data_IF_356960225480
#
_entry.id   IF_356960225480
#
_cell.length_a   1.000
_cell.length_b   1.000
_cell.length_c   1.000
_cell.angle_alpha   90.00
_cell.angle_beta   90.00
_cell.angle_gamma   90.00
#
_symmetry.space_group_name_H-M   'P 1'
#
loop_
_entity.id
_entity.type
_entity.pdbx_description
1 polymer ?
#
# COMPACT_ATOMS: atom_id res chain seq x y z
N UNK A 1 -62.76 28.14 82.12
CA UNK A 1 -62.22 26.63 81.71
C UNK A 1 -61.51 27.17 80.09
N UNK A 2 -60.41 27.64 79.85
CA UNK A 2 -59.17 26.65 79.73
C UNK A 2 -59.22 26.50 77.98
N UNK A 3 -58.17 26.83 77.42
CA UNK A 3 -57.87 27.32 75.44
C UNK A 3 -57.34 25.85 75.55
N UNK A 4 -57.31 25.32 74.00
CA UNK A 4 -56.24 26.23 73.16
C UNK A 4 -56.34 25.88 72.13
N UNK A 5 -55.23 26.86 71.03
CA UNK A 5 -55.48 27.15 69.60
C UNK A 5 -54.42 26.48 68.99
N UNK A 6 -54.74 26.15 67.43
CA UNK A 6 -53.36 25.87 66.27
C UNK A 6 -52.86 24.84 66.01
N UNK A 7 -53.23 24.55 64.88
CA UNK A 7 -51.60 23.64 64.07
C UNK A 7 -51.90 22.65 63.05
N UNK A 8 -51.99 23.18 62.10
CA UNK A 8 -50.93 23.09 61.16
C UNK A 8 -50.64 21.69 59.75
N UNK A 9 -51.68 21.88 58.75
CA UNK A 9 -51.14 20.78 58.10
C UNK A 9 -49.93 21.56 56.73
N UNK A 10 -48.68 20.35 56.94
CA UNK A 10 -47.43 20.83 56.33
C UNK A 10 -47.34 20.18 54.86
N UNK A 11 -47.38 21.08 54.25
CA UNK A 11 -47.33 21.15 52.83
C UNK A 11 -45.73 19.78 51.87
N UNK A 12 -46.60 19.09 51.10
CA UNK A 12 -45.45 18.41 49.72
C UNK A 12 -44.39 18.66 49.87
N UNK A 13 -43.38 17.22 49.99
CA UNK A 13 -42.20 16.45 49.46
C UNK A 13 -42.03 17.44 48.20
N UNK A 14 -41.04 18.54 48.27
CA UNK A 14 -40.17 18.92 47.25
C UNK A 14 -38.96 18.73 47.57
N UNK A 15 -38.19 17.38 47.49
CA UNK A 15 -37.07 17.03 47.33
C UNK A 15 -36.20 18.13 46.24
N UNK A 16 -35.70 19.17 46.43
CA UNK A 16 -35.11 19.55 45.57
C UNK A 16 -33.79 19.61 45.05
N UNK A 17 -33.60 19.08 43.77
CA UNK A 17 -31.72 18.48 43.98
C UNK A 17 -31.02 20.06 44.26
N UNK A 18 -30.29 19.74 45.33
CA UNK A 18 -29.43 21.14 45.42
C UNK A 18 -28.15 20.79 44.79
N UNK A 19 -28.16 21.56 43.68
CA UNK A 19 -26.49 21.58 43.35
C UNK A 19 -25.49 21.82 44.37
N UNK A 20 -24.25 21.07 43.98
CA UNK A 20 -23.22 21.44 44.85
C UNK A 20 -22.98 22.99 45.04
N UNK A 21 -22.82 23.82 45.98
CA UNK A 21 -22.35 25.48 46.11
C UNK A 21 -21.51 25.70 46.09
N UNK A 22 -20.48 25.05 45.74
CA UNK A 22 -19.02 25.40 45.73
C UNK A 22 -18.34 25.69 44.23
N UNK A 23 -18.11 26.93 43.82
CA UNK A 23 -17.54 27.19 42.22
C UNK A 23 -16.57 26.67 41.99
N UNK A 24 -15.99 25.29 43.03
CA UNK A 24 -14.50 24.91 42.13
C UNK A 24 -14.83 22.94 42.18
N UNK A 25 -15.92 23.34 43.22
CA UNK A 25 -16.48 21.83 43.12
C UNK A 25 -17.56 21.33 41.93
N UNK A 26 -18.29 22.44 41.16
CA UNK A 26 -18.98 22.15 39.43
C UNK A 26 -18.33 22.38 38.89
N UNK A 27 -16.90 23.44 38.84
CA UNK A 27 -15.85 23.19 37.81
C UNK A 27 -15.47 21.84 37.40
N UNK A 28 -14.98 21.30 38.49
CA UNK A 28 -14.32 20.13 38.62
C UNK A 28 -15.15 19.20 37.62
N UNK A 29 -16.62 18.60 37.88
CA UNK A 29 -17.33 18.07 37.92
C UNK A 29 -17.60 18.40 36.28
N UNK A 30 -18.04 19.63 35.99
CA UNK A 30 -18.10 20.25 34.44
C UNK A 30 -16.98 19.44 33.50
N UNK A 31 -15.73 19.80 34.34
CA UNK A 31 -14.09 19.32 33.43
C UNK A 31 -13.84 18.05 33.26
N UNK A 32 -14.38 17.40 34.49
CA UNK A 32 -14.52 15.67 34.49
C UNK A 32 -15.24 15.30 33.54
N UNK A 33 -16.52 15.80 33.16
CA UNK A 33 -17.79 15.41 31.68
C UNK A 33 -17.15 15.97 30.95
N UNK A 34 -16.44 16.72 30.45
CA UNK A 34 -15.93 17.03 29.33
C UNK A 34 -14.17 16.26 28.80
N UNK A 35 -13.64 15.85 29.91
CA UNK A 35 -12.58 14.97 30.01
C UNK A 35 -13.56 13.23 29.54
N UNK A 36 -14.63 13.16 30.28
CA UNK A 36 -14.86 12.10 29.72
C UNK A 36 -15.32 12.16 28.21
N UNK A 37 -16.25 12.96 28.04
CA UNK A 37 -16.72 13.20 26.68
C UNK A 37 -15.92 13.11 25.64
N UNK A 38 -15.02 14.06 25.68
CA UNK A 38 -13.89 14.39 24.88
C UNK A 38 -12.46 12.98 24.57
N UNK A 39 -12.39 12.88 25.99
CA UNK A 39 -11.39 11.86 26.16
C UNK A 39 -10.85 10.65 25.14
N UNK A 40 -11.71 9.82 24.53
CA UNK A 40 -12.06 8.97 23.54
C UNK A 40 -11.61 9.62 22.23
N UNK A 41 -11.88 10.96 21.98
CA UNK A 41 -11.75 11.24 20.74
C UNK A 41 -10.73 11.71 20.57
N UNK A 42 -9.99 12.51 21.56
CA UNK A 42 -8.49 12.87 21.39
C UNK A 42 -7.31 11.24 20.82
N UNK A 43 -7.90 10.51 21.33
CA UNK A 43 -6.91 9.22 21.61
C UNK A 43 -7.52 8.54 20.30
N UNK A 44 -8.22 9.13 19.64
CA UNK A 44 -8.40 8.72 17.91
C UNK A 44 -8.16 9.55 16.98
N UNK A 45 -6.93 10.49 17.44
CA UNK A 45 -6.60 11.27 16.50
C UNK A 45 -5.78 10.35 15.63
N UNK A 46 -5.95 10.48 13.95
CA UNK A 46 -4.68 9.87 13.33
C UNK A 46 -3.05 10.32 13.14
N UNK A 47 -1.93 9.62 13.96
CA UNK A 47 -0.67 10.32 13.66
C UNK A 47 -0.35 10.85 12.73
N UNK A 48 0.87 11.95 12.78
CA UNK A 48 1.11 12.70 11.46
C UNK A 48 1.47 11.76 10.20
N UNK A 49 2.30 10.13 10.13
CA UNK A 49 2.37 9.46 9.58
C UNK A 49 1.49 8.24 8.93
N UNK A 50 0.13 8.58 9.87
CA UNK A 50 -1.04 8.02 9.03
C UNK A 50 -1.83 8.92 8.08
N UNK A 51 -2.05 10.15 8.36
CA UNK A 51 -2.24 11.33 7.32
C UNK A 51 -1.41 11.10 6.39
N UNK A 52 -0.21 11.30 6.78
CA UNK A 52 0.54 11.10 5.33
C UNK A 52 0.12 10.07 4.27
N UNK A 53 0.42 9.09 5.35
CA UNK A 53 0.22 7.15 4.38
C UNK A 53 -1.26 7.67 3.48
N UNK A 54 -1.93 7.78 4.14
CA UNK A 54 -3.89 8.15 4.03
C UNK A 54 -3.93 8.88 2.68
N UNK A 55 -2.59 10.39 2.90
CA UNK A 55 -2.87 11.33 1.20
C UNK A 55 -2.23 10.25 0.42
N UNK A 56 -1.33 9.36 0.52
CA UNK A 56 -0.37 8.81 -0.57
C UNK A 56 -1.09 7.87 -1.39
N UNK A 57 -1.82 7.31 -0.55
CA UNK A 57 -2.81 6.13 -0.82
C UNK A 57 -4.30 6.50 -1.44
N UNK A 58 -4.51 7.69 -0.70
CA UNK A 58 -5.39 8.80 -1.90
C UNK A 58 -5.30 9.10 -3.09
N UNK A 59 -4.24 9.68 -2.71
CA UNK A 59 -3.68 10.75 -4.69
C UNK A 59 -3.59 8.98 -5.72
N UNK A 60 -3.00 8.04 -5.31
CA UNK A 60 -3.13 6.82 -6.04
C UNK A 60 -4.34 6.63 -6.43
N UNK A 61 -5.37 6.17 -5.19
CA UNK A 61 -6.49 5.83 -5.86
C UNK A 61 -7.54 7.01 -7.06
N UNK A 62 -7.03 7.83 -6.47
CA UNK A 62 -7.37 9.53 -7.53
C UNK A 62 -6.99 8.99 -8.63
N UNK A 63 -5.49 9.04 -8.83
CA UNK A 63 -5.11 8.45 -9.97
C UNK A 63 -5.32 6.87 -10.36
N UNK A 64 -6.41 6.10 -10.17
CA UNK A 64 -6.86 5.01 -10.75
C UNK A 64 -6.15 3.59 -10.20
N UNK A 65 -5.04 3.77 -9.12
CA UNK A 65 -4.21 2.93 -8.88
C UNK A 65 -4.73 1.93 -7.66
N UNK A 66 -4.59 0.49 -7.93
CA UNK A 66 -5.21 0.19 -6.47
C UNK A 66 -4.00 -0.12 -5.74
N UNK A 67 -4.62 -0.03 -4.42
CA UNK A 67 -3.19 0.08 -2.68
C UNK A 67 -3.92 -0.88 -2.35
N UNK A 68 -3.24 -1.97 -1.70
CA UNK A 68 -3.34 -3.15 -0.56
C UNK A 68 -2.03 -3.64 0.08
N UNK A 69 -2.35 -3.60 1.35
CA UNK A 69 -1.23 -4.05 1.91
C UNK A 69 -0.88 -5.62 1.83
N UNK A 70 0.24 -5.62 1.49
CA UNK A 70 0.77 -6.94 1.44
C UNK A 70 1.91 -7.22 2.09
N UNK A 71 1.87 -8.56 3.19
CA UNK A 71 2.92 -9.21 3.69
C UNK A 71 4.01 -9.68 2.69
N UNK A 72 5.50 -9.12 2.38
CA UNK A 72 6.19 -9.87 1.79
C UNK A 72 7.78 -10.06 2.64
N UNK A 73 7.82 -11.67 2.23
CA UNK A 73 9.37 -12.38 3.13
C UNK A 73 10.28 -10.98 2.52
N UNK A 74 11.79 -10.54 3.24
CA UNK A 74 12.18 -9.69 3.50
C UNK A 74 13.26 -10.72 2.66
N UNK A 75 14.01 -9.88 1.35
CA UNK A 75 14.74 -11.18 1.13
C UNK A 75 16.35 -10.51 1.23
N UNK A 76 16.61 -9.38 1.87
CA UNK A 76 17.23 -8.60 2.49
C UNK A 76 18.39 -9.00 3.79
N UNK A 77 17.89 -10.15 4.37
CA UNK A 77 17.81 -10.82 5.18
C UNK A 77 19.41 -11.45 5.19
N UNK A 78 20.39 -11.36 5.61
CA UNK A 78 21.49 -12.44 5.64
C UNK A 78 21.39 -13.77 5.81
N UNK A 79 21.73 -14.74 5.68
CA UNK A 79 21.01 -16.52 5.97
C UNK A 79 21.20 -16.70 7.30
N UNK A 80 22.15 -16.15 7.93
CA UNK A 80 21.94 -16.63 9.76
C UNK A 80 21.10 -15.34 10.64
N UNK A 81 20.52 -14.41 9.81
CA UNK A 81 20.01 -14.08 10.88
C UNK A 81 18.03 -14.47 10.60
N UNK A 82 18.14 -15.36 9.09
CA UNK A 82 16.84 -15.79 9.10
C UNK A 82 16.52 -17.43 10.33
N UNK A 83 17.33 -17.06 10.92
CA UNK A 83 17.12 -18.53 12.17
C UNK A 83 17.34 -17.90 13.62
N UNK A 84 16.46 -18.03 14.49
CA UNK A 84 16.56 -17.64 15.96
C UNK A 84 17.95 -18.30 16.29
N UNK A 85 18.83 -18.04 17.80
CA UNK A 85 19.40 -18.79 18.40
C UNK A 85 18.60 -19.99 18.35
N UNK A 86 18.28 -20.96 18.01
CA UNK A 86 17.36 -21.79 18.82
C UNK A 86 17.08 -22.63 17.73
N UNK A 87 17.74 -22.19 16.07
CA UNK A 87 17.28 -22.69 15.35
C UNK A 87 16.21 -22.71 14.24
N UNK A 88 15.30 -22.03 15.06
CA UNK A 88 13.84 -21.83 13.98
C UNK A 88 14.10 -20.35 13.16
N UNK A 89 13.16 -20.58 12.27
CA UNK A 89 13.11 -19.74 11.35
C UNK A 89 12.15 -18.34 11.70
N UNK A 90 13.10 -17.46 11.77
CA UNK A 90 12.84 -16.16 11.89
C UNK A 90 11.40 -15.68 11.15
N UNK A 91 10.24 -15.26 11.45
CA UNK A 91 9.04 -14.85 10.65
C UNK A 91 10.24 -13.19 10.29
N UNK A 92 10.59 -12.79 8.89
CA UNK A 92 11.24 -11.63 8.43
C UNK A 92 9.99 -11.22 7.41
N UNK A 93 8.68 -11.34 7.34
CA UNK A 93 8.32 -10.74 6.72
C UNK A 93 7.86 -9.17 7.08
N UNK A 94 7.91 -8.33 5.73
CA UNK A 94 7.58 -6.86 6.46
C UNK A 94 6.01 -6.58 5.58
N UNK A 95 5.09 -6.04 5.97
CA UNK A 95 4.30 -5.47 5.60
C UNK A 95 4.42 -3.80 4.61
N UNK A 96 3.92 -4.09 3.20
CA UNK A 96 4.50 -3.06 2.58
C UNK A 96 3.20 -3.23 1.66
N UNK A 97 3.32 -1.42 1.28
CA UNK A 97 1.53 -1.21 0.45
C UNK A 97 2.43 -1.26 -1.35
N UNK A 98 1.34 -2.29 -1.81
CA UNK A 98 1.81 -2.58 -3.48
C UNK A 98 0.82 -1.66 -3.92
N UNK A 99 1.02 -1.07 -5.16
CA UNK A 99 0.59 -0.13 -5.90
C UNK A 99 0.35 -0.82 -7.23
N UNK A 100 -0.87 -1.16 -7.72
CA UNK A 100 -1.22 -1.81 -9.16
C UNK A 100 -1.74 -0.91 -9.43
N UNK A 101 -1.94 -1.38 -11.19
CA UNK A 101 -1.71 -0.29 -12.28
C UNK A 101 -2.82 -1.39 -13.14
N UNK A 102 -4.34 -1.76 -12.93
CA UNK A 102 -5.42 -2.76 -13.99
C UNK A 102 -5.01 -2.22 -15.25
N UNK A 103 -4.56 -3.63 -16.39
CA UNK A 103 -4.60 -3.08 -17.79
C UNK A 103 -5.70 -3.52 -18.25
N UNK A 104 -5.76 -2.79 -19.44
CA UNK A 104 -7.08 -2.69 -20.54
C UNK A 104 -7.54 -3.91 -20.93
N UNK A 105 -6.28 -4.83 -21.15
CA UNK A 105 -6.22 -6.41 -21.69
C UNK A 105 -5.52 -7.47 -20.93
N UNK A 106 -5.58 -8.29 -20.82
CA UNK A 106 -4.24 -9.66 -20.36
C UNK A 106 -3.61 -9.62 -21.38
N UNK A 107 -2.43 -10.05 -20.63
CA UNK A 107 -1.41 -10.89 -21.47
C UNK A 107 -1.35 -11.97 -21.84
N UNK A 108 -1.51 -12.40 -22.79
CA UNK A 108 -1.75 -13.61 -23.61
C UNK A 108 -0.72 -14.20 -23.52
N UNK A 109 0.86 -13.44 -24.42
CA UNK A 109 1.82 -14.99 -24.36
C UNK A 109 3.26 -14.25 -22.96
N UNK A 110 3.07 -13.23 -21.76
CA UNK A 110 3.78 -12.85 -21.31
C UNK A 110 3.26 -13.65 -19.91
N UNK A 111 4.57 -14.66 -19.40
CA UNK A 111 4.12 -15.15 -18.53
C UNK A 111 3.79 -14.03 -17.25
N UNK A 112 3.59 -14.47 -15.93
CA UNK A 112 3.41 -13.56 -14.39
C UNK A 112 4.65 -13.86 -14.24
N UNK A 113 4.78 -12.63 -13.46
CA UNK A 113 6.68 -12.52 -12.90
C UNK A 113 6.32 -11.76 -11.73
N UNK A 114 7.87 -11.66 -11.18
CA UNK A 114 7.70 -10.65 -9.61
C UNK A 114 9.29 -10.74 -9.52
N UNK A 115 9.95 -9.35 -9.55
CA UNK A 115 11.05 -9.28 -9.31
C UNK A 115 11.71 -8.31 -8.03
N UNK A 116 12.49 -8.83 -7.01
CA UNK A 116 12.78 -7.81 -5.68
C UNK A 116 13.94 -7.43 -5.75
N UNK A 117 14.18 -6.15 -5.20
CA UNK A 117 15.52 -5.33 -5.34
C UNK A 117 16.35 -6.60 -4.03
N UNK A 118 17.42 -7.25 -4.79
CA UNK A 118 17.88 -7.86 -3.32
C UNK A 118 19.82 -7.79 -4.07
N UNK A 119 20.47 -8.82 -3.14
CA UNK A 119 21.78 -9.21 -3.85
C UNK A 119 22.03 -10.58 -4.33
N UNK A 120 20.98 -11.37 -3.67
CA UNK A 120 21.00 -12.55 -3.50
C UNK A 120 20.24 -13.23 -4.45
N UNK A 121 20.43 -14.08 -5.48
CA UNK A 121 19.13 -15.05 -6.02
C UNK A 121 19.53 -15.06 -7.47
N UNK A 122 18.70 -15.69 -8.26
CA UNK A 122 18.62 -15.63 -10.05
C UNK A 122 18.46 -14.01 -10.28
N UNK A 123 19.27 -13.61 -11.00
CA UNK A 123 19.31 -12.17 -11.30
C UNK A 123 17.84 -11.86 -12.49
N UNK A 124 17.56 -10.34 -12.18
CA UNK A 124 16.69 -10.13 -13.45
C UNK A 124 17.43 -8.84 -13.97
N UNK A 125 17.84 -8.23 -12.78
CA UNK A 125 18.35 -6.86 -13.66
C UNK A 125 19.50 -6.46 -12.62
N UNK A 126 20.26 -5.69 -12.95
CA UNK A 126 21.50 -5.21 -12.11
C UNK A 126 20.85 -4.82 -9.95
N UNK A 127 21.11 -5.78 -9.38
CA UNK A 127 20.47 -5.31 -8.48
C UNK A 127 18.88 -6.30 -8.02
N UNK A 128 18.24 -6.29 -8.61
CA UNK A 128 17.20 -7.20 -8.61
C UNK A 128 17.31 -8.74 -9.19
N UNK A 129 16.51 -9.16 -8.56
CA UNK A 129 16.89 -10.97 -8.53
C UNK A 129 14.89 -11.25 -8.59
N UNK A 130 14.57 -12.11 -9.46
CA UNK A 130 13.16 -12.87 -9.35
C UNK A 130 13.07 -13.74 -8.35
N UNK A 131 11.67 -13.47 -7.85
CA UNK A 131 10.92 -14.37 -6.83
C UNK A 131 11.17 -15.73 -7.10
N UNK A 132 11.13 -16.46 -6.08
CA UNK A 132 12.06 -17.64 -5.94
C UNK A 132 10.48 -18.85 -6.91
N UNK A 133 9.30 -18.04 -6.45
CA UNK A 133 8.30 -18.79 -7.78
C UNK A 133 8.20 -18.59 -8.88
N UNK A 134 9.27 -17.38 -9.50
CA UNK A 134 9.46 -17.14 -10.63
C UNK A 134 9.89 -18.19 -11.61
N UNK A 135 9.32 -18.46 -13.06
CA UNK A 135 10.11 -19.17 -14.21
C UNK A 135 11.08 -19.06 -14.72
N UNK A 136 12.19 -18.36 -14.36
CA UNK A 136 13.17 -17.52 -15.19
C UNK A 136 13.78 -17.55 -16.23
N UNK A 137 13.24 -19.25 -16.49
CA UNK A 137 14.18 -19.71 -17.94
C UNK A 137 13.15 -19.81 -18.77
N UNK A 138 12.02 -18.88 -18.65
CA UNK A 138 10.88 -18.89 -19.71
C UNK A 138 11.27 -18.02 -20.70
N UNK A 139 11.23 -18.27 -22.03
CA UNK A 139 12.10 -17.69 -23.19
C UNK A 139 11.71 -16.10 -23.56
N UNK A 140 10.52 -15.74 -22.89
CA UNK A 140 9.74 -14.69 -23.47
C UNK A 140 10.42 -13.92 -21.96
N UNK A 141 11.01 -14.10 -20.83
CA UNK A 141 11.66 -13.12 -19.97
C UNK A 141 12.73 -12.19 -20.19
N UNK A 142 13.65 -13.16 -21.44
CA UNK A 142 14.66 -12.38 -21.33
C UNK A 142 14.61 -10.77 -22.43
N UNK A 143 12.79 -11.32 -23.13
CA UNK A 143 12.57 -10.08 -23.81
C UNK A 143 11.95 -9.07 -22.75
N UNK A 144 11.25 -9.19 -21.53
CA UNK A 144 10.88 -8.95 -20.38
C UNK A 144 11.80 -8.15 -20.12
N UNK A 145 13.24 -8.30 -19.48
CA UNK A 145 13.96 -8.07 -18.78
C UNK A 145 14.74 -6.93 -20.00
N UNK A 146 14.96 -6.72 -21.40
CA UNK A 146 15.62 -6.22 -22.11
C UNK A 146 14.12 -5.06 -22.22
N UNK A 147 12.92 -5.17 -22.22
CA UNK A 147 12.17 -4.25 -22.48
C UNK A 147 11.90 -2.94 -21.38
N UNK A 148 12.19 -4.10 -20.44
CA UNK A 148 11.94 -2.91 -18.88
C UNK A 148 13.31 -2.73 -18.44
N UNK A 149 14.27 -2.87 -19.21
CA UNK A 149 15.86 -2.24 -18.27
C UNK A 149 16.14 -0.82 -18.04
N UNK A 150 15.74 -0.12 -19.06
CA UNK A 150 16.16 1.87 -18.73
C UNK A 150 15.06 1.82 -17.21
N UNK A 151 13.92 1.38 -17.23
CA UNK A 151 12.83 1.83 -16.79
C UNK A 151 13.30 1.86 -15.09
N UNK A 152 13.51 0.10 -15.04
CA UNK A 152 13.84 -0.36 -13.98
C UNK A 152 15.28 -0.04 -13.34
N UNK A 153 16.21 0.33 -14.11
CA UNK A 153 17.14 0.90 -13.66
C UNK A 153 16.92 2.63 -12.70
N UNK A 154 16.10 3.54 -13.72
CA UNK A 154 15.90 5.07 -13.41
C UNK A 154 14.70 4.45 -11.82
N UNK A 155 14.47 3.41 -11.42
CA UNK A 155 13.52 3.27 -10.30
C UNK A 155 13.66 3.63 -8.78
N UNK A 156 13.22 3.84 -8.19
CA UNK A 156 13.72 4.60 -7.19
C UNK A 156 13.94 4.07 -6.04
N UNK A 157 15.09 4.02 -4.96
CA UNK A 157 15.62 2.98 -4.43
C UNK A 157 14.55 2.43 -3.15
N UNK A 158 13.62 3.16 -2.73
CA UNK A 158 12.20 2.81 -2.36
C UNK A 158 11.59 2.16 -2.49
N UNK A 159 11.36 1.40 -3.60
CA UNK A 159 10.90 0.48 -4.40
C UNK A 159 11.34 -0.68 -4.16
N UNK A 160 10.92 -1.67 -3.36
CA UNK A 160 11.52 -3.13 -2.65
C UNK A 160 11.09 -3.95 -3.82
N UNK A 161 10.01 -4.15 -4.62
CA UNK A 161 9.82 -5.35 -5.63
C UNK A 161 9.10 -5.02 -6.67
N UNK A 162 8.53 -5.47 -7.98
CA UNK A 162 8.07 -5.11 -8.72
C UNK A 162 7.24 -6.76 -9.34
N UNK A 163 6.15 -6.58 -9.94
CA UNK A 163 5.44 -7.39 -10.11
C UNK A 163 4.34 -7.41 -11.34
N UNK A 164 3.95 -8.70 -12.32
CA UNK A 164 3.60 -8.54 -13.40
C UNK A 164 2.47 -9.69 -13.34
N UNK A 165 1.32 -9.50 -13.28
CA UNK A 165 0.52 -10.48 -13.47
C UNK A 165 -0.57 -10.18 -14.99
N UNK A 166 -1.15 -11.46 -15.35
CA UNK A 166 -1.90 -11.33 -17.13
C UNK A 166 -2.74 -10.26 -16.64
N UNK A 167 -3.04 -9.29 -15.95
CA UNK A 167 -4.10 -8.12 -15.98
C UNK A 167 -3.42 -6.79 -15.17
N UNK A 168 -2.94 -7.20 -14.69
CA UNK A 168 -1.86 -5.73 -13.97
C UNK A 168 -0.76 -5.78 -13.76
N UNK A 169 0.12 -4.60 -13.72
CA UNK A 169 1.87 -4.41 -13.11
C UNK A 169 1.32 -3.78 -11.74
N UNK A 170 1.96 -3.83 -11.02
CA UNK A 170 2.51 -3.27 -9.77
C UNK A 170 3.98 -3.22 -8.96
N UNK A 171 3.98 -2.25 -7.94
CA UNK A 171 5.51 -2.49 -7.18
C UNK A 171 5.08 -2.18 -5.73
N UNK A 172 5.58 -2.74 -5.56
CA UNK A 172 5.59 -2.66 -3.65
C UNK A 172 6.56 -1.44 -2.67
N UNK A 173 5.69 -0.63 -2.79
CA UNK A 173 6.66 0.49 -2.03
C UNK A 173 6.59 0.71 -0.52
N UNK A 174 8.22 1.28 0.04
CA UNK A 174 7.95 1.21 1.42
C UNK A 174 7.54 2.81 2.02
N UNK A 175 6.79 3.45 1.45
CA UNK A 175 6.33 4.56 1.25
C UNK A 175 7.16 5.82 2.50
N UNK A 176 8.31 5.92 2.18
CA UNK A 176 9.47 6.80 2.70
C UNK A 176 9.04 7.85 3.25
N UNK A 177 9.73 8.52 4.61
CA UNK A 177 8.99 9.70 5.25
C UNK A 177 8.73 11.21 4.31
N UNK A 178 9.93 11.21 3.46
CA UNK A 178 9.52 11.83 2.37
C UNK A 178 8.95 12.29 1.58
N UNK A 179 8.18 10.96 1.26
CA UNK A 179 7.21 11.09 0.03
C UNK A 179 5.47 11.59 0.21
N UNK A 180 5.79 12.05 -1.10
CA UNK A 180 4.97 13.07 -1.36
C UNK A 180 3.39 12.69 -2.41
N UNK A 181 2.38 13.40 -2.88
CA UNK A 181 1.84 13.06 -3.65
C UNK A 181 2.02 12.95 -5.17
N UNK A 182 2.95 13.49 -5.12
CA UNK A 182 3.98 13.97 -6.53
C UNK A 182 4.87 12.66 -6.95
N UNK A 183 5.15 12.40 -5.51
CA UNK A 183 6.03 10.82 -5.81
C UNK A 183 5.31 9.69 -5.95
N UNK A 184 4.05 9.50 -5.84
CA UNK A 184 2.85 8.80 -6.40
C UNK A 184 2.42 8.97 -7.66
N UNK A 185 2.35 10.73 -8.26
CA UNK A 185 2.39 10.45 -10.01
C UNK A 185 3.10 9.93 -10.57
N UNK A 186 4.74 10.28 -10.25
CA UNK A 186 5.92 9.79 -10.73
C UNK A 186 5.70 8.18 -10.66
N UNK A 187 5.62 7.24 -9.67
CA UNK A 187 5.56 6.07 -9.96
C UNK A 187 4.18 5.38 -10.76
N UNK A 188 2.77 6.21 -10.61
CA UNK A 188 2.14 5.92 -11.52
C UNK A 188 2.39 6.09 -13.04
N UNK A 189 3.28 7.25 -13.51
CA UNK A 189 4.04 7.43 -15.00
C UNK A 189 5.06 6.15 -15.41
N UNK A 190 4.98 5.81 -13.94
CA UNK A 190 6.03 4.71 -14.40
C UNK A 190 5.53 3.18 -14.13
N UNK A 191 4.41 2.68 -13.97
CA UNK A 191 3.59 1.77 -13.76
C UNK A 191 2.93 2.05 -15.31
N UNK A 192 2.35 2.92 -15.62
CA UNK A 192 1.77 3.25 -17.07
C UNK A 192 2.41 2.90 -18.54
N UNK A 193 4.16 3.64 -17.93
CA UNK A 193 4.89 3.22 -19.39
C UNK A 193 5.49 2.21 -19.13
N UNK A 194 5.70 1.30 -18.39
CA UNK A 194 5.86 -0.08 -18.32
C UNK A 194 4.96 -1.17 -18.40
N UNK A 195 3.67 -0.96 -18.00
CA UNK A 195 2.47 -1.58 -18.51
C UNK A 195 2.07 -1.53 -20.10
N UNK A 196 2.37 -0.17 -20.45
CA UNK A 196 2.22 0.29 -22.04
C UNK A 196 3.32 -0.86 -22.72
N UNK A 197 4.18 -0.79 -22.27
CA UNK A 197 5.42 -1.41 -23.02
C UNK A 197 5.35 -2.62 -23.17
N UNK A 198 5.11 -3.49 -21.87
CA UNK A 198 4.91 -5.15 -21.79
C UNK A 198 3.53 -5.39 -22.71
N UNK A 199 2.81 -4.33 -23.01
CA UNK A 199 1.83 -5.20 -24.08
C UNK A 199 1.59 -4.62 -25.57
N UNK A 200 2.46 -3.88 -25.80
CA UNK A 200 3.83 -3.84 -27.09
C UNK A 200 4.18 -5.21 -27.52
N UNK A 201 5.18 -5.30 -26.37
CA UNK A 201 5.65 -6.45 -26.55
C UNK A 201 4.87 -7.93 -26.54
N UNK A 202 3.91 -7.80 -25.62
CA UNK A 202 2.99 -9.08 -25.68
C UNK A 202 2.09 -9.17 -27.28
N UNK A 203 1.79 -8.15 -27.76
CA UNK A 203 1.18 -7.94 -29.29
C UNK A 203 2.21 -8.34 -29.87
N UNK A 204 3.96 -7.94 -30.48
CA UNK A 204 4.44 -8.22 -30.98
C UNK A 204 5.14 -9.78 -30.50
N UNK A 205 5.10 -10.58 -29.81
CA UNK A 205 5.11 -12.00 -29.53
C UNK A 205 3.97 -12.62 -30.61
N UNK A 206 3.09 -12.17 -30.46
CA UNK A 206 1.57 -12.86 -30.84
C UNK A 206 1.93 -13.03 -32.56
N UNK A 207 2.70 -11.85 -33.18
CA UNK A 207 2.63 -11.57 -34.52
C UNK A 207 3.26 -13.00 -35.30
N UNK A 208 2.61 -13.49 -36.15
CA UNK A 208 3.51 -14.27 -37.15
C UNK A 208 4.53 -13.84 -37.71
N UNK A 209 5.73 -15.03 -37.44
CA UNK A 209 7.23 -14.73 -37.81
C UNK A 209 7.26 -14.20 -39.60
N UNK A 210 6.21 -14.66 -40.08
CA UNK A 210 6.28 -14.84 -41.83
C UNK A 210 6.02 -13.78 -42.66
N UNK A 211 5.79 -12.75 -42.10
CA UNK A 211 5.26 -11.40 -42.71
C UNK A 211 6.39 -10.91 -42.65
N UNK A 212 7.64 -10.96 -43.24
CA UNK A 212 8.92 -10.12 -43.74
C UNK A 212 9.86 -10.85 -44.88
N UNK A 213 9.48 -12.25 -45.80
CA UNK A 213 9.79 -12.98 -46.30
C UNK A 213 9.13 -12.87 -47.56
N UNK A 214 8.35 -12.48 -48.23
CA UNK A 214 7.49 -12.52 -49.78
C UNK A 214 7.33 -11.19 -50.63
N UNK A 215 8.90 -10.69 -50.26
CA UNK A 215 8.96 -9.54 -51.43
C UNK A 215 9.93 -10.43 -52.25
N UNK A 216 8.94 -10.75 -53.12
CA UNK A 216 9.91 -11.27 -54.53
C UNK A 216 9.97 -10.26 -55.32
N UNK A 217 11.40 -10.04 -56.10
CA UNK A 217 11.30 -9.11 -56.73
C UNK A 217 10.74 -8.70 -58.17
N UNK A 218 10.21 -7.49 -58.79
CA UNK A 218 9.46 -8.02 -59.67
C UNK A 218 10.29 -8.79 -61.35
N UNK A 219 10.06 -9.65 -62.14
CA UNK A 219 10.76 -10.30 -62.98
C UNK A 219 11.23 -8.71 -64.19
N UNK A 220 12.08 -8.70 -64.63
CA UNK A 220 12.71 -8.07 -65.63
C UNK A 220 11.64 -7.79 -67.12
N UNK A 221 11.11 -7.68 -67.37
CA UNK A 221 10.53 -7.28 -68.78
C UNK A 221 11.50 -6.73 -69.56
#
# INVERSE_FOLDING_TARGET
MWLPPGSAWSDHTRKAFRAPSGGHMAWIVIVVLLLVAFGPILWLMPSRRDKRLNALRGAARQAGLAVELVRLPRLDVAPGDRVNAGGRAVDTARELAVYRLPLPRSFEQLPAWRAFRAANGLPAWPGWVFATDARPDHPRLAAVIATLASQVAALRPDVAAIECETRRIGLYWLESPGATPETVSELGAWLRNAGLALLQLDAALAAPADATSDEEPPEPI
#
